data_IF_577655630935
#
_entry.id   IF_577655630935
#
_cell.length_a   1.000
_cell.length_b   1.000
_cell.length_c   1.000
_cell.angle_alpha   90.00
_cell.angle_beta   90.00
_cell.angle_gamma   90.00
#
_symmetry.space_group_name_H-M   'P 1'
#
loop_
_entity.id
_entity.type
_entity.pdbx_description
1 polymer ?
#
# COMPACT_ATOMS: atom_id res chain seq x y z
N UNK A 1 -28.70 29.38 19.14
CA UNK A 1 -28.14 27.77 19.10
C UNK A 1 -27.28 27.37 18.32
N UNK A 2 -25.81 27.90 18.74
CA UNK A 2 -25.05 27.76 17.73
C UNK A 2 -24.17 26.26 17.61
N UNK A 3 -24.72 25.77 16.89
CA UNK A 3 -24.50 23.76 16.38
C UNK A 3 -22.59 23.97 16.88
N UNK A 4 -22.34 23.77 17.94
CA UNK A 4 -20.83 23.42 17.71
C UNK A 4 -20.62 22.12 16.93
N UNK A 5 -20.32 22.22 15.55
CA UNK A 5 -19.63 21.67 14.70
C UNK A 5 -18.43 20.99 15.51
N UNK A 6 -18.83 19.49 15.55
CA UNK A 6 -17.41 18.95 16.36
C UNK A 6 -16.25 19.25 15.67
N UNK A 7 -15.19 19.32 16.45
CA UNK A 7 -13.57 19.63 15.69
C UNK A 7 -13.31 17.94 14.75
N UNK A 8 -14.26 17.18 15.08
CA UNK A 8 -14.11 15.64 14.14
C UNK A 8 -14.44 16.00 12.58
N UNK A 9 -15.37 16.83 12.36
CA UNK A 9 -15.59 17.28 11.23
C UNK A 9 -14.64 17.66 10.14
N UNK A 10 -13.45 18.25 10.40
CA UNK A 10 -12.35 18.86 10.07
C UNK A 10 -10.98 18.00 10.39
N UNK A 11 -10.98 17.23 10.52
CA UNK A 11 -10.15 16.05 10.74
C UNK A 11 -9.21 15.49 8.96
N UNK A 12 -8.04 15.35 9.30
CA UNK A 12 -7.41 14.77 8.06
C UNK A 12 -7.74 13.26 7.73
N UNK A 13 -8.57 12.92 8.21
CA UNK A 13 -9.51 11.53 7.77
C UNK A 13 -10.59 11.84 7.08
N UNK A 14 -11.21 12.92 7.40
CA UNK A 14 -12.42 13.41 6.72
C UNK A 14 -12.65 14.06 5.52
N UNK A 15 -11.25 15.00 5.69
CA UNK A 15 -10.60 15.54 4.68
C UNK A 15 -9.81 15.11 3.71
N UNK A 16 -8.89 14.44 3.78
CA UNK A 16 -7.70 14.03 2.89
C UNK A 16 -8.16 12.24 2.53
N UNK A 17 -7.76 11.62 4.02
CA UNK A 17 -8.19 10.43 3.56
C UNK A 17 -9.15 9.30 3.15
N UNK A 18 -10.70 9.62 3.30
CA UNK A 18 -11.49 9.32 3.01
C UNK A 18 -11.76 9.80 1.53
N UNK A 19 -11.98 11.03 1.25
CA UNK A 19 -12.25 11.60 -0.13
C UNK A 19 -11.14 10.94 -1.15
N UNK A 20 -9.49 11.03 -0.89
CA UNK A 20 -8.76 9.97 -1.27
C UNK A 20 -9.24 8.44 -1.62
N UNK A 21 -9.75 7.80 -0.65
CA UNK A 21 -9.82 6.35 -0.62
C UNK A 21 -10.95 6.09 -1.71
N UNK A 22 -11.98 7.08 -1.90
CA UNK A 22 -13.34 7.36 -2.64
C UNK A 22 -12.69 7.16 -4.28
N UNK A 23 -12.22 8.24 -4.27
CA UNK A 23 -10.94 8.46 -5.46
C UNK A 23 -10.81 7.17 -6.07
N UNK A 24 -9.76 6.45 -5.22
CA UNK A 24 -9.05 5.49 -5.66
C UNK A 24 -10.50 4.46 -5.87
N UNK A 25 -11.52 4.18 -5.62
CA UNK A 25 -12.15 3.11 -5.47
C UNK A 25 -13.26 3.39 -6.48
N UNK A 26 -13.36 4.67 -7.06
CA UNK A 26 -13.62 5.32 -8.51
C UNK A 26 -12.76 4.72 -9.57
N UNK A 27 -11.55 4.39 -9.10
CA UNK A 27 -10.40 4.34 -10.36
C UNK A 27 -10.53 2.69 -10.68
N UNK A 28 -11.05 1.81 -9.59
CA UNK A 28 -11.39 0.53 -9.48
C UNK A 28 -10.66 -0.52 -8.71
N UNK A 29 -10.25 0.54 -7.35
CA UNK A 29 -9.29 -0.35 -6.38
C UNK A 29 -10.83 -0.53 -5.78
N UNK A 30 -10.46 -2.22 -5.15
CA UNK A 30 -11.65 -2.79 -4.26
C UNK A 30 -11.06 -2.22 -2.78
N UNK A 31 -12.54 -1.69 -1.94
CA UNK A 31 -11.40 -1.41 -0.38
C UNK A 31 -12.02 -3.19 0.50
N UNK A 32 -10.55 -3.45 1.02
CA UNK A 32 -10.63 -4.73 1.80
C UNK A 32 -10.23 -3.99 3.02
N UNK A 33 -10.91 -4.96 3.94
CA UNK A 33 -10.53 -4.52 5.64
C UNK A 33 -10.12 -5.21 6.10
N UNK A 34 -9.35 -4.91 7.07
CA UNK A 34 -8.11 -5.88 7.74
C UNK A 34 -8.66 -6.03 9.01
N UNK A 35 -9.67 -5.33 9.11
CA UNK A 35 -10.24 -5.48 11.23
C UNK A 35 -11.65 -6.44 10.74
N UNK A 36 -12.34 -6.78 9.42
CA UNK A 36 -13.54 -6.69 9.25
C UNK A 36 -14.96 -5.97 10.06
N UNK A 37 -15.75 -5.79 9.16
CA UNK A 37 -16.73 -5.15 10.29
C UNK A 37 -18.10 -5.39 9.78
N UNK A 38 -18.96 -6.03 10.97
CA UNK A 38 -20.06 -6.31 10.90
C UNK A 38 -21.37 -5.50 11.86
N UNK A 39 -22.11 -4.71 10.89
CA UNK A 39 -23.63 -3.52 11.26
C UNK A 39 -24.75 -4.39 11.05
N UNK A 40 -25.69 -3.91 11.40
CA UNK A 40 -26.63 -4.53 11.03
C UNK A 40 -27.12 -4.65 9.39
N UNK A 41 -26.29 -3.51 8.77
CA UNK A 41 -26.59 -3.53 7.41
C UNK A 41 -25.61 -4.03 6.72
N UNK A 42 -24.63 -3.71 7.33
CA UNK A 42 -23.08 -4.34 6.37
C UNK A 42 -21.82 -5.47 7.13
N UNK A 43 -21.95 -6.25 6.17
CA UNK A 43 -20.45 -7.25 6.33
C UNK A 43 -19.84 -7.30 5.37
N UNK A 44 -18.89 -6.39 6.55
CA UNK A 44 -17.30 -6.66 5.65
C UNK A 44 -16.18 -8.15 6.51
N UNK A 45 -16.30 -8.98 5.73
CA UNK A 45 -15.05 -10.11 6.67
C UNK A 45 -14.02 -9.20 6.50
N UNK A 46 -13.22 -9.91 7.31
CA UNK A 46 -11.83 -9.89 7.66
C UNK A 46 -10.95 -10.45 6.43
N UNK A 47 -10.16 -9.54 5.81
CA UNK A 47 -8.97 -10.09 4.94
C UNK A 47 -8.04 -10.24 5.56
N UNK A 48 -7.33 -11.24 5.28
CA UNK A 48 -6.15 -11.90 6.18
C UNK A 48 -5.01 -11.43 5.34
N UNK A 49 -3.85 -11.20 5.63
CA UNK A 49 -2.66 -10.83 5.43
C UNK A 49 -1.51 -11.63 6.24
N UNK A 50 -0.28 -11.95 5.17
CA UNK A 50 1.16 -12.00 6.00
C UNK A 50 1.57 -11.27 7.08
N UNK A 51 1.86 -11.03 8.27
CA UNK A 51 2.48 -10.04 9.26
C UNK A 51 3.68 -9.82 8.80
N UNK A 52 4.61 -10.68 7.88
CA UNK A 52 5.97 -10.68 7.75
C UNK A 52 6.16 -9.33 6.38
N UNK A 53 5.08 -10.11 5.62
CA UNK A 53 5.76 -9.63 4.16
C UNK A 53 4.37 -8.26 4.02
N UNK A 54 2.99 -8.10 4.62
CA UNK A 54 1.56 -7.56 4.47
C UNK A 54 1.28 -8.04 3.29
N UNK A 55 1.68 -9.08 2.37
CA UNK A 55 1.20 -9.58 1.15
C UNK A 55 -0.44 -10.18 1.40
N UNK A 56 -1.48 -9.92 0.91
CA UNK A 56 -2.52 -10.24 1.03
C UNK A 56 -3.23 -11.60 0.20
N UNK A 57 -2.85 -12.75 0.91
CA UNK A 57 -2.11 -14.21 0.38
C UNK A 57 -3.06 -14.81 -0.44
N UNK A 58 -4.18 -14.45 -0.29
CA UNK A 58 -5.35 -14.63 -0.91
C UNK A 58 -5.42 -14.11 -2.11
N UNK A 59 -5.31 -13.54 -1.92
CA UNK A 59 -5.40 -12.53 -3.21
C UNK A 59 -4.10 -12.74 -4.51
N UNK A 60 -3.15 -12.64 -3.50
CA UNK A 60 -1.94 -13.28 -4.55
C UNK A 60 -1.84 -14.20 -5.28
N UNK A 61 -2.44 -15.36 -4.10
CA UNK A 61 -2.65 -16.74 -4.75
C UNK A 61 -3.47 -16.91 -5.86
N UNK A 62 -4.74 -16.24 -5.88
CA UNK A 62 -5.53 -16.41 -6.85
C UNK A 62 -4.92 -15.41 -8.12
N UNK A 63 -4.51 -14.60 -8.40
CA UNK A 63 -3.66 -13.92 -9.34
C UNK A 63 -2.85 -14.52 -9.92
N UNK A 64 -1.99 -14.94 -9.30
CA UNK A 64 -0.60 -15.55 -10.02
C UNK A 64 -1.31 -17.22 -10.71
N UNK A 65 -2.33 -18.24 -9.84
CA UNK A 65 -2.86 -18.95 -10.61
C UNK A 65 -3.72 -18.60 -11.67
N UNK A 66 -3.77 -17.40 -11.76
CA UNK A 66 -4.86 -16.93 -13.68
C UNK A 66 -3.65 -16.37 -14.17
N UNK A 67 -2.74 -15.97 -13.69
CA UNK A 67 -1.56 -15.53 -14.58
C UNK A 67 -0.49 -16.36 -14.95
N UNK A 68 -0.67 -17.85 -14.55
CA UNK A 68 0.65 -18.91 -14.76
C UNK A 68 -0.54 -20.31 -14.93
N UNK A 69 -1.17 -20.70 -15.63
CA UNK A 69 -2.24 -21.71 -15.27
C UNK A 69 -1.62 -23.27 -15.55
N UNK A 70 -0.41 -23.15 -16.20
CA UNK A 70 -0.04 -24.25 -16.05
C UNK A 70 1.04 -24.87 -14.83
N UNK A 71 1.31 -24.03 -13.56
CA UNK A 71 2.30 -24.22 -13.26
C UNK A 71 1.92 -25.20 -11.95
N UNK A 72 2.87 -25.70 -11.61
CA UNK A 72 2.97 -27.09 -10.32
C UNK A 72 2.22 -26.64 -9.45
N UNK A 73 1.77 -27.80 -8.50
CA UNK A 73 1.17 -27.74 -7.37
C UNK A 73 1.83 -26.99 -6.19
N UNK A 74 2.32 -26.20 -5.31
CA UNK A 74 3.07 -25.30 -4.22
C UNK A 74 3.76 -24.76 -4.91
N UNK A 75 3.76 -24.60 -6.27
CA UNK A 75 4.74 -23.22 -6.72
C UNK A 75 4.76 -21.74 -6.21
N UNK A 76 3.37 -21.69 -5.92
CA UNK A 76 3.00 -20.12 -5.14
C UNK A 76 3.55 -19.97 -3.43
N UNK A 77 3.94 -21.27 -2.96
CA UNK A 77 4.31 -21.16 -1.75
C UNK A 77 6.03 -21.05 -1.87
N UNK A 78 6.68 -21.79 -3.10
CA UNK A 78 7.91 -21.35 -2.88
C UNK A 78 7.82 -20.24 -3.55
N UNK A 79 7.49 -19.09 -4.75
CA UNK A 79 7.66 -17.89 -4.58
C UNK A 79 7.28 -17.12 -3.77
N UNK A 80 6.53 -17.32 -2.89
CA UNK A 80 6.29 -16.63 -1.41
C UNK A 80 7.59 -16.77 -0.26
N UNK A 81 8.54 -17.82 -0.43
CA UNK A 81 9.51 -17.90 0.46
C UNK A 81 10.73 -17.46 -0.65
N UNK A 82 10.38 -17.21 -1.68
CA UNK A 82 11.74 -16.34 -2.53
C UNK A 82 11.58 -14.94 -2.28
N UNK A 83 10.44 -14.42 -2.28
CA UNK A 83 10.00 -12.81 -1.86
C UNK A 83 10.21 -12.76 -0.75
N UNK A 84 9.95 -13.65 0.78
CA UNK A 84 10.11 -13.34 2.00
C UNK A 84 11.50 -13.10 1.95
N UNK A 85 12.35 -14.09 1.25
CA UNK A 85 13.88 -14.24 1.37
C UNK A 85 14.53 -12.86 1.13
N UNK A 86 14.16 -12.28 -0.42
CA UNK A 86 14.15 -10.69 -0.71
C UNK A 86 14.03 -9.80 -0.30
N UNK A 87 13.17 -9.14 0.69
CA UNK A 87 12.91 -8.80 1.11
C UNK A 87 14.02 -8.34 2.33
N UNK A 88 14.39 -9.11 2.30
CA UNK A 88 15.51 -8.97 3.90
C UNK A 88 16.76 -8.32 3.63
N UNK A 89 17.40 -8.35 2.87
CA UNK A 89 18.15 -7.34 1.81
C UNK A 89 18.26 -5.68 2.33
N UNK A 90 19.10 -5.52 2.22
CA UNK A 90 19.69 -3.85 2.72
C UNK A 90 19.84 -3.06 1.21
N UNK A 91 18.84 -3.27 0.81
CA UNK A 91 19.02 -3.19 -0.85
C UNK A 91 17.56 -1.81 -1.63
N UNK A 92 16.70 -1.62 -0.44
CA UNK A 92 15.44 -0.88 -0.81
C UNK A 92 14.52 -1.52 -1.64
N UNK A 93 14.70 -2.85 -1.45
CA UNK A 93 14.30 -3.80 -2.62
C UNK A 93 14.27 -3.89 -3.92
N UNK A 94 15.96 -3.34 -4.02
CA UNK A 94 16.24 -3.82 -5.57
C UNK A 94 16.50 -5.21 -6.09
N UNK A 95 16.53 -6.19 -5.07
CA UNK A 95 16.64 -7.47 -5.64
C UNK A 95 14.98 -7.95 -5.45
N UNK A 96 14.35 -7.54 -4.84
CA UNK A 96 12.66 -7.72 -5.27
C UNK A 96 12.28 -7.79 -6.29
N UNK A 97 12.49 -6.03 -6.79
CA UNK A 97 12.12 -5.53 -8.13
C UNK A 97 13.11 -5.82 -9.41
N UNK A 98 14.13 -6.83 -9.52
CA UNK A 98 14.55 -7.02 -10.69
C UNK A 98 14.50 -8.71 -10.31
N UNK A 99 14.91 -9.08 -9.71
CA UNK A 99 14.34 -10.46 -9.66
C UNK A 99 13.28 -11.07 -9.62
N UNK A 100 12.20 -10.45 -9.00
CA UNK A 100 11.06 -11.04 -8.36
C UNK A 100 10.06 -10.72 -9.20
N UNK A 101 9.47 -9.17 -9.32
CA UNK A 101 8.93 -8.41 -10.07
C UNK A 101 9.05 -8.61 -12.13
N UNK A 102 10.01 -8.25 -12.24
CA UNK A 102 10.58 -8.22 -13.11
C UNK A 102 10.89 -9.74 -13.90
N UNK A 103 11.49 -10.23 -13.69
CA UNK A 103 12.46 -11.30 -13.85
C UNK A 103 12.10 -13.17 -13.29
N UNK A 104 11.27 -13.09 -13.20
CA UNK A 104 10.86 -14.53 -12.47
C UNK A 104 10.21 -15.79 -13.05
N UNK A 105 10.49 -15.31 -14.76
CA UNK A 105 10.16 -16.31 -15.38
C UNK A 105 8.72 -16.90 -15.21
N UNK A 106 7.79 -16.44 -13.98
CA UNK A 106 6.71 -16.82 -13.66
C UNK A 106 5.75 -15.46 -13.37
N UNK A 107 4.64 -14.58 -13.84
CA UNK A 107 4.23 -13.22 -13.79
C UNK A 107 3.12 -13.45 -12.55
N UNK A 108 3.55 -12.37 -11.85
CA UNK A 108 2.81 -12.12 -11.05
C UNK A 108 2.12 -10.63 -11.26
N UNK A 109 2.86 -10.21 -11.77
CA UNK A 109 1.43 -8.92 -12.51
C UNK A 109 2.03 -9.45 -14.08
N UNK A 110 0.65 -8.60 -14.81
CA UNK A 110 0.77 -8.60 -16.16
C UNK A 110 1.04 -7.22 -16.69
N UNK A 111 2.34 -7.12 -16.85
CA UNK A 111 2.99 -5.91 -17.81
C UNK A 111 2.98 -5.49 -19.00
N UNK A 112 2.09 -6.24 -20.02
CA UNK A 112 2.35 -6.76 -21.73
C UNK A 112 1.99 -5.37 -21.87
N UNK A 113 0.80 -5.20 -20.94
CA UNK A 113 0.18 -3.71 -22.30
C UNK A 113 -0.76 -2.70 -20.87
N UNK A 114 -0.82 -1.35 -21.29
CA UNK A 114 -1.77 -1.28 -20.48
C UNK A 114 -3.37 -1.62 -20.17
N UNK A 115 -3.76 -2.32 -21.33
CA UNK A 115 -5.01 -2.52 -21.40
C UNK A 115 -4.92 -4.22 -20.83
N UNK A 116 -4.29 -4.98 -20.54
CA UNK A 116 -4.03 -5.82 -20.17
C UNK A 116 -3.62 -5.68 -18.62
N UNK A 117 -3.03 -5.02 -18.08
CA UNK A 117 -2.81 -4.14 -17.08
C UNK A 117 -4.14 -4.15 -16.45
N UNK A 118 -4.57 -3.62 -16.99
CA UNK A 118 -5.94 -3.49 -15.90
C UNK A 118 -6.56 -4.54 -16.12
N UNK A 119 -6.97 -5.32 -17.08
CA UNK A 119 -7.95 -6.44 -17.09
C UNK A 119 -7.33 -7.78 -16.62
N UNK A 120 -6.14 -8.00 -16.17
CA UNK A 120 -5.28 -9.53 -15.69
C UNK A 120 -4.61 -9.13 -14.42
N UNK A 121 -4.77 -7.91 -13.72
CA UNK A 121 -4.66 -7.53 -12.55
C UNK A 121 -5.90 -7.36 -11.78
N UNK A 122 -5.81 -7.37 -10.51
CA UNK A 122 -6.48 -6.88 -9.43
C UNK A 122 -5.85 -5.69 -8.88
N UNK A 123 -7.10 -5.16 -8.20
CA UNK A 123 -6.40 -4.02 -7.25
C UNK A 123 -7.44 -3.50 -5.94
N UNK A 124 -6.21 -3.85 -4.44
CA UNK A 124 -7.05 -3.18 -3.75
C UNK A 124 -6.48 -2.34 -3.19
N UNK A 125 -7.16 -1.93 -2.60
CA UNK A 125 -6.53 -1.04 -0.98
C UNK A 125 -7.13 -1.13 -0.17
N UNK A 126 -6.62 -0.76 1.03
CA UNK A 126 -6.83 -0.82 2.73
C UNK A 126 -6.44 0.62 3.33
N UNK A 127 -7.03 0.76 4.16
CA UNK A 127 -6.11 1.58 5.67
C UNK A 127 -5.51 1.29 6.56
N UNK A 128 -4.88 1.95 7.14
CA UNK A 128 -4.25 1.67 8.32
C UNK A 128 -3.51 0.37 8.51
N UNK A 129 -3.03 -0.17 7.68
CA UNK A 129 -2.41 -1.86 7.77
C UNK A 129 -1.40 -1.95 8.65
N UNK A 130 -1.54 -2.41 9.37
CA UNK A 130 -0.11 -2.44 10.43
C UNK A 130 1.33 -3.17 9.71
N UNK A 131 2.21 -2.51 10.18
CA UNK A 131 3.66 -3.06 9.18
C UNK A 131 4.71 -3.33 10.34
N UNK A 132 5.29 -3.97 10.13
CA UNK A 132 6.48 -4.56 11.38
C UNK A 132 5.82 -5.23 12.58
N UNK A 133 6.61 -5.44 13.02
CA UNK A 133 6.43 -6.55 14.49
C UNK A 133 5.13 -5.96 15.30
N UNK A 134 4.62 -7.09 16.09
CA UNK A 134 3.41 -6.57 16.84
C UNK A 134 3.71 -5.84 18.17
N UNK A 135 4.98 -5.01 18.29
CA UNK A 135 5.56 -4.03 19.64
C UNK A 135 5.02 -2.63 19.35
N UNK A 136 4.94 -2.05 20.46
CA UNK A 136 4.61 -0.90 20.80
C UNK A 136 5.09 0.74 19.48
N UNK A 137 5.89 0.13 19.13
CA UNK A 137 6.32 1.43 17.73
C UNK A 137 5.98 0.66 16.11
N UNK A 138 4.72 0.34 16.05
CA UNK A 138 4.15 -0.21 14.11
C UNK A 138 4.39 1.28 13.93
N UNK A 139 4.74 1.48 12.42
CA UNK A 139 4.26 1.61 11.37
C UNK A 139 2.81 1.31 10.56
N UNK A 140 1.82 2.60 10.62
CA UNK A 140 0.90 2.00 9.87
C UNK A 140 0.35 3.48 8.66
N UNK A 141 0.82 2.70 7.44
CA UNK A 141 0.53 3.98 6.70
C UNK A 141 -1.03 4.81 6.40
N UNK A 142 -1.13 5.27 5.85
CA UNK A 142 -2.54 5.76 6.12
C UNK A 142 -3.75 5.02 5.14
N UNK A 143 -3.23 5.13 3.89
CA UNK A 143 -3.38 4.48 2.86
C UNK A 143 -2.19 3.09 1.91
N UNK A 144 -2.63 2.17 1.67
CA UNK A 144 -2.18 1.51 1.01
C UNK A 144 -2.48 0.45 0.17
N UNK A 145 -2.16 0.73 -1.17
CA UNK A 145 -2.23 -0.02 -2.51
C UNK A 145 -1.55 -1.14 -3.12
N UNK A 146 -2.90 -2.18 -3.16
CA UNK A 146 -2.08 -3.22 -4.05
C UNK A 146 -2.57 -3.65 -5.00
N UNK A 147 -1.51 -4.65 -6.18
CA UNK A 147 -1.79 -5.03 -7.22
C UNK A 147 -1.83 -6.45 -7.13
N UNK A 148 -2.89 -7.45 -7.32
CA UNK A 148 -2.67 -8.81 -7.30
C UNK A 148 -2.00 -9.27 -5.33
N UNK A 149 -2.70 -8.16 -4.84
CA UNK A 149 -2.39 -8.35 -3.18
C UNK A 149 -1.00 -8.24 -2.69
N UNK A 150 0.30 -7.61 -3.28
CA UNK A 150 1.23 -7.24 -3.20
C UNK A 150 0.86 -5.56 -2.74
N UNK A 151 1.48 -4.93 -1.95
CA UNK A 151 1.56 -3.90 -1.07
C UNK A 151 2.67 -3.01 -2.23
N UNK A 152 2.38 -2.83 -2.91
CA UNK A 152 3.20 -1.85 -4.10
C UNK A 152 3.42 -0.51 -3.73
N UNK A 153 2.16 0.43 -3.24
CA UNK A 153 2.29 1.77 -3.35
C UNK A 153 1.51 1.56 -1.71
N UNK A 154 1.87 3.12 -1.18
CA UNK A 154 1.15 3.62 -0.53
C UNK A 154 0.88 5.07 0.23
N UNK A 155 0.17 5.73 0.33
CA UNK A 155 -0.33 6.92 0.30
C UNK A 155 -0.37 7.59 2.07
N UNK A 156 0.50 8.79 2.53
CA UNK A 156 0.80 9.26 3.75
C UNK A 156 0.13 10.40 3.61
N UNK A 157 -1.12 11.02 4.32
CA UNK A 157 -2.15 11.89 4.11
C UNK A 157 -1.73 13.55 4.95
N UNK A 158 -1.92 14.40 4.77
CA UNK A 158 -1.70 15.38 5.67
C UNK A 158 -2.75 16.39 5.28
N UNK A 159 -3.14 17.55 6.60
CA UNK A 159 -4.18 17.98 6.60
C UNK A 159 -3.19 19.16 5.57
N UNK A 160 -4.49 20.16 4.62
CA UNK A 160 -4.40 21.00 3.51
C UNK A 160 -3.41 22.40 4.45
N UNK A 161 -3.82 22.84 5.55
CA UNK A 161 -3.08 24.25 6.12
C UNK A 161 -1.32 23.69 7.10
N UNK A 162 -1.26 22.50 7.10
CA UNK A 162 -0.07 21.55 7.45
C UNK A 162 1.30 21.83 6.40
N UNK A 163 1.68 22.78 5.63
CA UNK A 163 2.79 23.38 5.04
C UNK A 163 4.14 22.28 4.90
N UNK A 164 4.61 21.81 6.20
CA UNK A 164 5.85 21.50 6.88
C UNK A 164 5.20 19.66 7.58
N UNK A 165 4.35 19.46 7.11
CA UNK A 165 3.81 17.96 7.42
C UNK A 165 4.22 17.43 6.42
N UNK A 166 4.50 17.70 5.06
CA UNK A 166 4.69 16.56 4.35
C UNK A 166 6.46 16.68 4.15
N UNK A 167 7.21 17.43 4.66
CA UNK A 167 8.60 17.65 4.76
C UNK A 167 9.36 16.87 6.04
N UNK A 168 8.48 16.68 7.22
CA UNK A 168 8.51 16.27 8.36
C UNK A 168 7.96 14.50 8.36
N UNK A 169 6.96 14.67 7.09
CA UNK A 169 6.62 12.81 7.16
C UNK A 169 7.94 12.17 5.98
N UNK A 170 8.22 13.05 5.64
CA UNK A 170 9.77 12.64 4.16
C UNK A 170 10.77 12.16 5.51
N UNK A 171 10.72 13.04 6.18
CA UNK A 171 12.10 13.00 6.94
C UNK A 171 12.02 11.63 8.20
N UNK A 172 10.61 11.12 8.80
CA UNK A 172 10.27 10.54 9.57
C UNK A 172 11.08 8.83 8.05
N UNK A 173 10.48 8.90 7.06
CA UNK A 173 10.41 7.97 6.54
C UNK A 173 12.10 7.59 5.85
N UNK A 174 12.77 8.41 6.30
CA UNK A 174 14.58 8.64 5.70
C UNK A 174 14.63 7.53 7.00
N UNK A 175 13.84 7.73 8.00
CA UNK A 175 14.56 7.27 9.47
C UNK A 175 14.42 5.66 9.49
N UNK A 176 12.77 5.68 9.15
CA UNK A 176 12.52 4.05 8.55
C UNK A 176 13.07 3.40 7.64
N UNK A 177 13.52 4.03 6.90
CA UNK A 177 14.55 3.07 5.75
C UNK A 177 15.03 2.37 6.20
N UNK A 178 16.30 3.05 7.67
CA UNK A 178 17.10 2.51 8.54
C UNK A 178 17.48 1.56 9.34
N UNK A 179 15.64 1.60 9.26
CA UNK A 179 15.35 0.59 10.96
C UNK A 179 15.06 -0.89 10.45
N UNK A 180 15.72 -1.98 10.43
CA UNK A 180 15.13 -3.21 9.94
C UNK A 180 14.05 -3.63 10.29
N UNK A 181 13.38 -2.96 10.98
CA UNK A 181 11.85 -3.35 11.75
C UNK A 181 11.27 -3.00 10.24
N UNK A 182 11.11 -2.39 9.62
CA UNK A 182 9.99 -2.11 8.50
C UNK A 182 11.06 -2.24 7.14
N UNK A 183 11.89 -3.12 6.91
CA UNK A 183 12.99 -3.70 6.16
C UNK A 183 11.86 -3.89 5.02
N UNK A 184 11.64 -5.44 5.36
CA UNK A 184 10.21 -5.98 4.40
C UNK A 184 9.46 -5.16 3.83
N UNK A 185 8.55 -4.82 4.35
CA UNK A 185 7.55 -3.54 4.05
C UNK A 185 8.26 -2.78 3.03
N UNK A 186 9.34 -2.14 3.39
CA UNK A 186 9.38 -1.03 2.77
C UNK A 186 10.39 -1.80 1.40
N UNK A 187 11.06 -2.85 1.08
CA UNK A 187 11.73 -3.55 0.33
C UNK A 187 10.82 -3.82 -0.74
N UNK A 188 9.20 -4.43 -0.36
CA UNK A 188 8.18 -4.49 -1.33
C UNK A 188 7.85 -3.45 -1.76
N UNK A 189 7.82 -2.46 -1.05
CA UNK A 189 6.97 -0.92 -1.44
C UNK A 189 8.04 -0.32 -2.76
N UNK A 190 7.66 0.05 -3.91
CA UNK A 190 8.21 0.57 -4.83
C UNK A 190 8.10 2.31 -5.29
N UNK A 191 6.24 2.20 -4.48
CA UNK A 191 5.74 3.69 -4.12
C UNK A 191 5.56 4.65 -2.96
N UNK A 192 5.54 5.52 -3.14
CA UNK A 192 5.49 6.17 -1.62
C UNK A 192 4.77 7.71 -2.26
N UNK A 193 3.83 8.17 -1.90
CA UNK A 193 2.97 9.21 -1.70
C UNK A 193 2.96 9.55 -0.90
N UNK A 194 3.38 11.08 -0.56
CA UNK A 194 2.84 12.04 0.12
C UNK A 194 1.93 13.33 0.02
N UNK A 195 0.63 13.24 0.77
CA UNK A 195 -0.42 14.19 -0.32
C UNK A 195 -1.12 15.25 1.21
N UNK A 196 -0.80 16.54 0.73
CA UNK A 196 -2.20 17.39 1.61
C UNK A 196 -3.39 17.77 1.28
N UNK A 197 -3.61 16.90 -0.11
CA UNK A 197 -4.71 17.23 -1.00
C UNK A 197 -4.54 18.39 -1.83
N UNK A 198 -3.83 19.24 -1.74
CA UNK A 198 -3.19 20.57 -2.33
C UNK A 198 -3.44 20.70 -3.73
N UNK A 199 -3.33 21.65 -4.84
CA UNK A 199 -2.92 21.64 -5.73
C UNK A 199 -1.51 21.63 -5.94
N UNK A 200 -0.82 21.50 -6.66
CA UNK A 200 0.47 21.64 -6.84
C UNK A 200 0.86 22.66 -7.41
N UNK A 201 1.83 23.64 -6.99
CA UNK A 201 1.93 24.64 -7.13
C UNK A 201 3.50 24.99 -7.51
N UNK A 202 4.03 25.39 -8.40
CA UNK A 202 5.54 25.35 -9.52
C UNK A 202 6.23 26.40 -8.61
N UNK A 203 5.81 27.51 -8.02
CA UNK A 203 6.70 28.53 -7.34
C UNK A 203 7.05 28.45 -6.01
N UNK A 204 6.74 27.21 -5.35
CA UNK A 204 6.86 26.99 -4.15
C UNK A 204 7.84 25.89 -3.31
N UNK A 205 8.66 25.42 -3.30
CA UNK A 205 9.75 24.68 -3.10
C UNK A 205 8.89 23.52 -2.37
N UNK A 206 7.79 23.72 -1.36
CA UNK A 206 7.05 22.95 -0.59
C UNK A 206 6.39 21.86 -0.83
N UNK A 207 6.00 22.16 -2.19
CA UNK A 207 4.69 21.27 -2.58
C UNK A 207 4.73 19.97 -3.42
N UNK A 208 6.24 19.43 -3.28
CA UNK A 208 6.94 18.63 -4.25
C UNK A 208 6.35 17.30 -3.08
N UNK A 209 5.58 16.48 -3.95
CA UNK A 209 5.52 15.43 -4.71
C UNK A 209 6.74 14.54 -4.31
N UNK A 210 7.55 14.40 -4.15
CA UNK A 210 8.87 13.04 -4.12
C UNK A 210 8.48 12.19 -4.66
N UNK A 211 8.53 11.46 -5.67
CA UNK A 211 8.35 10.21 -6.31
C UNK A 211 10.01 9.46 -6.02
N UNK A 212 10.44 8.83 -4.93
CA UNK A 212 11.48 7.97 -4.65
C UNK A 212 11.46 6.75 -5.26
#
# INVERSE_FOLDING_TARGET
>A
MEEKISKSAFCEDSRVKFPTLMHLMGMGFKYVSLKGLKTKYVIAPKTEFDPLTNILTDYFTEAYNKLNPNVEIGAVGKLLAKIQSSLMNDDLGRQFYNEILLNTGERIIDLSSPANFYKNNTFQVTTEMTCGDKDSDNYRPDITLFVNGLPLAFIEVKKENYHKGILAETDRMKQRFVNPKYRRFLNLTQIMVFSNDMEYDNNEVTGKATLI
#
